data_IF_941842675850
#
_entry.id   IF_941842675850
#
_cell.length_a   1.000
_cell.length_b   1.000
_cell.length_c   1.000
_cell.angle_alpha   90.00
_cell.angle_beta   90.00
_cell.angle_gamma   90.00
#
_symmetry.space_group_name_H-M   'P 1'
#
loop_
_entity.id
_entity.type
_entity.pdbx_description
1 polymer ?
#
# COMPACT_ATOMS: atom_id res chain seq x y z
N UNK A 1 -12.05 35.37 27.37
CA UNK A 1 -12.58 34.32 26.64
C UNK A 1 -11.71 33.77 25.68
N UNK A 2 -11.24 32.55 26.32
CA UNK A 2 -9.94 32.38 24.20
C UNK A 2 -11.22 32.04 23.65
N UNK A 3 -10.84 33.32 22.71
CA UNK A 3 -11.39 32.81 21.04
C UNK A 3 -11.30 31.47 20.18
N UNK A 4 -11.36 30.45 20.19
CA UNK A 4 -11.23 29.02 19.34
C UNK A 4 -10.64 29.74 18.09
N UNK A 5 -9.94 29.23 17.18
CA UNK A 5 -9.29 29.81 16.22
C UNK A 5 -10.31 28.80 15.15
N UNK A 6 -10.92 29.82 14.35
CA UNK A 6 -11.88 29.28 13.31
C UNK A 6 -10.72 29.14 11.83
N UNK A 7 -11.31 28.00 10.98
CA UNK A 7 -11.13 27.83 9.42
C UNK A 7 -12.33 27.22 8.59
N UNK A 8 -11.94 27.80 7.65
CA UNK A 8 -12.79 27.48 6.66
C UNK A 8 -12.62 25.89 6.67
N UNK A 9 -11.61 25.12 6.39
CA UNK A 9 -11.56 23.82 6.11
C UNK A 9 -10.74 23.33 7.30
N UNK A 10 -10.35 22.13 8.25
CA UNK A 10 -10.17 21.57 9.31
C UNK A 10 -9.56 19.82 8.64
N UNK A 11 -8.12 19.93 8.19
CA UNK A 11 -8.24 18.64 7.41
C UNK A 11 -7.21 17.33 8.80
N UNK A 12 -7.58 16.03 9.14
CA UNK A 12 -7.41 15.53 9.82
C UNK A 12 -6.50 14.57 9.42
N UNK A 13 -4.94 14.46 9.70
CA UNK A 13 -3.96 13.89 8.97
C UNK A 13 -2.92 14.24 7.91
N UNK A 14 -2.04 14.26 8.02
CA UNK A 14 -0.76 15.27 6.97
C UNK A 14 -0.14 14.36 5.72
N UNK A 15 -0.70 12.98 5.16
CA UNK A 15 -0.54 12.14 4.45
C UNK A 15 -0.68 12.78 3.49
N UNK A 16 -0.66 11.69 2.05
CA UNK A 16 -0.71 12.11 1.12
C UNK A 16 -1.94 12.98 0.46
N UNK A 17 -3.30 12.33 0.81
CA UNK A 17 -4.28 12.94 0.84
C UNK A 17 -4.64 14.11 1.39
N UNK A 18 -4.32 13.76 2.53
CA UNK A 18 -4.51 15.10 3.65
C UNK A 18 -3.78 17.10 2.93
N UNK A 19 -2.44 16.18 2.34
CA UNK A 19 -2.20 17.53 1.84
C UNK A 19 -2.34 18.08 0.88
N UNK A 20 -2.49 16.90 -0.44
CA UNK A 20 -3.65 17.03 -1.55
C UNK A 20 -4.78 17.97 -1.34
N UNK A 21 -5.58 17.89 -0.35
CA UNK A 21 -6.86 18.02 0.21
C UNK A 21 -6.70 19.73 0.69
N UNK A 22 -6.17 19.77 1.47
CA UNK A 22 -5.19 21.36 1.99
C UNK A 22 -4.48 22.03 1.18
N UNK A 23 -3.62 21.36 0.18
CA UNK A 23 -3.61 22.92 -0.79
C UNK A 23 -4.45 23.29 -2.26
N UNK A 24 -5.63 22.05 -1.88
CA UNK A 24 -6.38 22.36 -3.15
C UNK A 24 -7.53 23.38 -2.71
N UNK A 25 -7.84 23.18 -0.93
CA UNK A 25 -8.68 24.20 -0.63
C UNK A 25 -8.16 25.58 -0.69
N UNK A 26 -6.75 25.63 0.19
CA UNK A 26 -6.18 26.58 -0.21
C UNK A 26 -5.77 27.53 -1.40
N UNK A 27 -5.71 26.79 -2.23
CA UNK A 27 -5.89 27.66 -3.50
C UNK A 27 -7.30 28.23 -4.04
N UNK A 28 -8.05 27.47 -3.20
CA UNK A 28 -9.61 28.32 -3.99
C UNK A 28 -9.94 29.01 -3.05
N UNK A 29 -9.04 29.61 -2.37
CA UNK A 29 -8.77 30.79 -1.13
C UNK A 29 -9.76 30.72 0.39
N UNK A 30 -9.39 28.57 0.53
CA UNK A 30 -9.92 28.84 1.91
C UNK A 30 -8.89 28.43 3.11
N UNK A 31 -8.90 29.10 3.80
CA UNK A 31 -8.47 29.30 5.24
C UNK A 31 -8.36 27.76 5.73
N UNK A 32 -7.20 27.54 6.20
CA UNK A 32 -6.98 25.62 6.26
C UNK A 32 -5.71 25.86 7.41
N UNK A 33 -7.00 24.60 8.01
CA UNK A 33 -5.33 23.72 9.20
C UNK A 33 -5.46 22.43 8.78
N UNK A 34 -4.18 22.23 9.01
CA UNK A 34 -3.80 20.28 9.41
C UNK A 34 -3.41 19.93 10.65
N UNK A 35 -4.41 18.95 11.17
CA UNK A 35 -4.08 18.43 12.74
C UNK A 35 -3.40 17.07 12.08
N UNK A 36 -2.20 16.89 12.40
CA UNK A 36 -1.52 15.63 12.24
C UNK A 36 -1.14 15.37 13.60
N UNK A 37 -1.33 13.56 13.69
CA UNK A 37 -0.58 13.39 15.18
C UNK A 37 0.99 12.83 15.28
N UNK A 38 1.75 12.20 13.87
CA UNK A 38 2.80 12.35 13.85
C UNK A 38 3.65 13.55 14.25
N UNK A 39 4.91 13.99 14.18
CA UNK A 39 5.83 14.57 14.75
C UNK A 39 5.86 16.01 13.53
N UNK A 40 6.31 15.23 12.38
CA UNK A 40 5.68 16.29 11.27
C UNK A 40 4.49 15.98 10.06
N UNK A 41 4.25 16.42 8.47
CA UNK A 41 3.28 16.01 7.73
C UNK A 41 4.25 15.48 6.66
N UNK A 42 3.68 14.28 6.10
CA UNK A 42 3.93 13.56 4.90
C UNK A 42 5.08 12.66 5.24
N UNK A 43 5.56 11.94 6.54
CA UNK A 43 6.43 11.18 6.63
C UNK A 43 6.02 9.80 6.07
N UNK A 44 4.96 9.09 5.72
CA UNK A 44 4.20 8.02 5.30
C UNK A 44 4.81 7.73 4.03
N UNK A 45 4.47 9.20 3.13
CA UNK A 45 5.41 9.11 1.70
C UNK A 45 6.74 8.54 1.65
N UNK A 46 7.57 9.46 2.70
CA UNK A 46 9.37 8.87 3.04
C UNK A 46 9.90 7.32 2.50
N UNK A 47 8.38 6.30 3.03
CA UNK A 47 8.69 4.81 2.93
C UNK A 47 8.26 3.92 1.46
N UNK A 48 7.57 4.93 0.97
CA UNK A 48 6.61 4.73 -0.62
C UNK A 48 7.67 4.59 -1.53
N UNK A 49 7.58 3.67 -2.53
CA UNK A 49 8.34 3.34 -3.39
C UNK A 49 9.56 2.85 -2.97
N UNK A 50 10.09 1.88 -2.36
CA UNK A 50 11.49 1.99 -1.22
C UNK A 50 12.04 3.63 -1.18
N UNK A 51 11.76 4.62 -0.83
CA UNK A 51 12.32 5.59 -0.67
C UNK A 51 12.29 6.48 -1.70
N UNK A 52 11.98 6.11 -2.85
CA UNK A 52 11.45 6.99 -4.43
C UNK A 52 10.24 7.59 -4.27
N UNK A 53 9.38 6.95 -3.95
CA UNK A 53 7.86 7.93 -3.72
C UNK A 53 7.48 7.91 -5.04
N UNK A 54 6.68 6.27 -5.16
CA UNK A 54 6.05 6.17 -6.80
C UNK A 54 4.56 6.91 -6.78
N UNK A 55 4.51 7.47 -7.59
CA UNK A 55 3.38 9.03 -6.77
C UNK A 55 2.56 8.50 -7.71
N UNK A 56 1.92 7.67 -8.30
CA UNK A 56 1.38 7.18 -9.51
C UNK A 56 1.66 6.26 -10.47
N UNK A 57 0.55 5.71 -11.64
CA UNK A 57 0.68 4.96 -12.72
C UNK A 57 0.66 5.92 -13.89
N UNK A 58 0.82 5.63 -15.02
CA UNK A 58 0.61 6.09 -16.78
C UNK A 58 -0.59 5.46 -17.14
N UNK A 59 -1.05 4.66 -16.15
CA UNK A 59 -2.50 4.13 -16.89
C UNK A 59 -2.96 3.65 -15.35
N UNK A 60 -4.22 4.35 -14.79
CA UNK A 60 -4.64 3.97 -13.72
C UNK A 60 -6.00 3.65 -14.27
N UNK A 61 -5.75 2.10 -13.81
CA UNK A 61 -7.33 1.09 -14.02
C UNK A 61 -7.62 1.23 -12.79
N UNK A 62 -9.19 1.26 -13.02
CA UNK A 62 -9.97 1.56 -11.62
C UNK A 62 -10.47 -0.29 -11.44
N UNK A 63 -10.44 -1.09 -12.39
CA UNK A 63 -10.53 -3.00 -11.81
C UNK A 63 -9.18 -3.11 -10.68
N UNK A 64 -8.23 -2.68 -10.59
CA UNK A 64 -6.93 -2.89 -9.93
C UNK A 64 -7.28 -2.64 -8.43
N UNK A 65 -8.73 -1.59 -7.70
CA UNK A 65 -8.92 -1.48 -6.52
C UNK A 65 -9.89 -2.43 -6.15
N UNK A 66 -10.47 -2.24 -5.22
CA UNK A 66 -11.55 -2.95 -4.04
C UNK A 66 -13.10 -2.75 -4.57
N UNK A 67 -13.09 -1.55 -4.56
CA UNK A 67 -14.35 -1.10 -5.41
C UNK A 67 -14.18 -0.11 -6.59
N UNK A 68 -14.23 -1.02 -7.98
CA UNK A 68 -13.91 -0.03 -9.17
C UNK A 68 -14.80 0.74 -9.53
N UNK A 69 -16.15 0.49 -9.48
CA UNK A 69 -17.21 1.38 -9.59
C UNK A 69 -17.02 2.98 -8.88
N UNK A 70 -16.80 2.96 -7.24
CA UNK A 70 -16.81 3.59 -6.50
C UNK A 70 -15.90 4.65 -7.07
N UNK A 71 -14.29 3.98 -6.88
CA UNK A 71 -12.91 4.69 -7.85
C UNK A 71 -13.53 5.23 -8.79
N UNK A 72 -13.83 4.74 -9.84
CA UNK A 72 -14.06 5.31 -11.17
C UNK A 72 -15.25 6.40 -11.12
N UNK A 73 -15.88 6.12 -10.62
CA UNK A 73 -17.30 7.65 -10.13
C UNK A 73 -15.93 8.97 -9.78
N UNK A 74 -15.10 8.71 -8.78
CA UNK A 74 -14.31 9.88 -8.09
C UNK A 74 -13.56 10.11 -8.93
N UNK A 75 -12.18 9.15 -9.31
CA UNK A 75 -11.51 9.76 -10.43
C UNK A 75 -11.60 10.30 -11.46
N UNK A 76 -12.98 9.98 -11.86
CA UNK A 76 -13.28 10.75 -13.18
C UNK A 76 -12.64 10.12 -14.61
N UNK A 77 -13.16 11.00 -15.81
CA UNK A 77 -12.55 10.84 -17.44
C UNK A 77 -10.93 10.73 -17.46
N UNK A 78 -10.08 11.23 -16.60
CA UNK A 78 -8.40 11.82 -17.31
C UNK A 78 -8.13 11.70 -15.81
N UNK A 79 -7.41 10.70 -15.00
CA UNK A 79 -6.94 10.69 -13.81
C UNK A 79 -5.63 11.19 -13.68
N UNK A 80 -4.87 10.64 -14.91
CA UNK A 80 -3.52 10.89 -15.37
C UNK A 80 -3.31 12.19 -15.37
N UNK A 81 -3.70 12.87 -16.12
CA UNK A 81 -3.87 14.23 -16.77
C UNK A 81 -3.71 15.22 -15.49
N UNK A 82 -4.81 15.00 -14.55
CA UNK A 82 -5.17 15.65 -13.67
C UNK A 82 -3.95 15.57 -12.63
N UNK A 83 -3.99 14.62 -12.38
CA UNK A 83 -2.52 14.13 -11.25
C UNK A 83 -0.98 14.92 -11.58
N UNK A 84 -1.07 14.89 -13.13
CA UNK A 84 0.20 15.17 -13.89
C UNK A 84 -0.07 17.18 -13.81
N UNK A 85 -0.73 17.29 -14.02
CA UNK A 85 -1.45 18.66 -13.47
C UNK A 85 -0.85 19.23 -12.18
N UNK A 86 -1.36 18.69 -11.40
CA UNK A 86 -1.11 18.61 -9.88
C UNK A 86 0.37 18.51 -9.50
N UNK A 87 0.92 17.50 -9.78
CA UNK A 87 2.55 17.57 -9.51
C UNK A 87 3.45 18.70 -10.05
N UNK A 88 2.64 19.20 -11.39
CA UNK A 88 3.95 20.13 -11.98
C UNK A 88 3.07 21.35 -11.70
N UNK A 89 2.21 21.50 -10.78
CA UNK A 89 1.64 23.07 -10.09
C UNK A 89 2.34 23.07 -8.70
N UNK A 90 3.08 22.09 -8.21
CA UNK A 90 3.60 22.02 -7.26
C UNK A 90 5.56 22.04 -7.74
N UNK A 91 5.68 22.31 -8.79
CA UNK A 91 7.21 22.12 -9.36
C UNK A 91 7.84 21.04 -9.35
N UNK A 92 7.26 19.58 -8.96
CA UNK A 92 7.62 17.94 -8.97
C UNK A 92 7.78 18.34 -10.54
N UNK A 93 8.55 17.72 -11.12
CA UNK A 93 8.79 17.07 -12.28
C UNK A 93 9.10 15.28 -12.01
N UNK A 94 8.44 15.19 -13.14
CA UNK A 94 8.18 13.35 -13.45
C UNK A 94 8.85 12.51 -13.96
N UNK A 95 9.02 11.00 -13.96
CA UNK A 95 9.89 10.64 -14.66
C UNK A 95 9.07 9.27 -14.66
N UNK A 96 8.74 8.31 -15.50
CA UNK A 96 8.29 7.11 -16.08
C UNK A 96 9.35 5.54 -15.90
N UNK A 97 8.87 4.98 -15.19
CA UNK A 97 9.65 2.96 -15.29
C UNK A 97 8.75 2.13 -15.22
N UNK A 98 8.30 1.34 -16.15
CA UNK A 98 7.84 0.16 -16.23
C UNK A 98 6.73 0.94 -16.41
N UNK A 99 6.02 2.20 -16.56
CA UNK A 99 4.18 2.29 -16.56
C UNK A 99 4.19 3.07 -14.73
N UNK A 100 5.61 2.92 -13.77
CA UNK A 100 5.22 3.69 -12.83
C UNK A 100 5.73 5.25 -12.23
N UNK A 101 4.97 5.94 -12.12
CA UNK A 101 5.52 7.35 -12.15
C UNK A 101 5.84 7.52 -10.88
N UNK A 102 7.55 8.15 -11.41
CA UNK A 102 8.32 8.84 -9.87
C UNK A 102 8.56 10.53 -9.89
N UNK A 103 8.89 10.71 -8.92
CA UNK A 103 9.38 12.24 -9.07
C UNK A 103 11.16 11.87 -9.60
N UNK A 104 11.27 12.59 -10.52
CA UNK A 104 13.03 12.75 -11.34
C UNK A 104 13.86 12.97 -10.20
N UNK A 105 14.05 13.11 -9.71
CA UNK A 105 14.94 13.36 -8.14
C UNK A 105 15.06 11.80 -7.69
N UNK A 106 14.44 10.28 -8.05
CA UNK A 106 13.94 9.28 -7.35
C UNK A 106 13.88 9.48 -6.02
N UNK A 107 13.95 10.57 -5.48
CA UNK A 107 14.09 10.71 -3.62
C UNK A 107 12.16 10.97 -3.20
N UNK A 108 11.67 10.60 -2.04
CA UNK A 108 10.59 10.73 -1.40
C UNK A 108 10.49 12.12 -0.61
N UNK A 109 11.84 12.89 -0.56
CA UNK A 109 12.01 13.71 0.61
C UNK A 109 11.80 14.97 -0.39
N UNK A 110 11.89 14.80 -1.61
CA UNK A 110 11.94 15.78 -2.61
C UNK A 110 10.51 16.23 -2.98
N UNK A 111 9.24 15.33 -3.12
CA UNK A 111 8.28 14.69 -3.12
C UNK A 111 8.27 16.17 -1.83
N UNK A 112 8.08 15.04 -0.23
CA UNK A 112 7.44 15.84 0.38
C UNK A 112 7.56 17.09 1.02
N UNK A 113 8.98 17.68 0.82
CA UNK A 113 9.44 19.26 0.52
C UNK A 113 8.70 20.11 -0.25
N UNK A 114 8.41 19.75 -1.63
CA UNK A 114 7.56 20.45 -2.78
C UNK A 114 6.14 20.48 -2.16
N UNK A 115 5.75 19.40 -1.51
CA UNK A 115 4.41 20.14 -0.76
C UNK A 115 4.03 20.87 0.61
N UNK A 116 5.45 20.69 1.05
CA UNK A 116 5.39 21.45 2.46
C UNK A 116 5.40 23.21 1.85
N UNK A 117 6.73 23.01 1.11
CA UNK A 117 7.01 24.45 0.97
C UNK A 117 5.34 25.28 -0.15
N UNK A 118 4.56 24.03 -0.64
CA UNK A 118 3.33 25.08 -0.92
C UNK A 118 2.55 25.37 -0.19
N UNK A 119 2.33 24.37 1.25
CA UNK A 119 1.66 24.72 2.31
C UNK A 119 1.77 25.83 2.64
N UNK A 120 3.57 25.89 3.07
CA UNK A 120 3.91 27.13 3.75
C UNK A 120 3.78 28.88 2.72
N UNK A 121 3.80 28.49 1.61
CA UNK A 121 3.24 29.44 0.85
C UNK A 121 2.04 30.00 0.96
N UNK A 122 0.89 29.01 0.92
CA UNK A 122 -0.26 29.14 0.77
C UNK A 122 -0.78 29.64 2.32
N UNK A 123 -0.19 29.66 3.13
CA UNK A 123 -0.25 29.97 4.79
C UNK A 123 -1.15 28.79 5.80
N UNK A 124 -1.09 27.52 5.17
CA UNK A 124 -1.74 26.63 5.45
C UNK A 124 -0.76 26.28 7.24
N UNK A 125 -1.76 26.46 8.08
CA UNK A 125 -1.51 26.02 9.51
C UNK A 125 -0.98 24.34 9.68
N UNK A 126 0.13 24.31 10.09
CA UNK A 126 0.51 22.89 10.25
C UNK A 126 0.32 22.47 12.09
N UNK A 127 -0.35 22.11 12.13
CA UNK A 127 -0.66 21.12 13.92
C UNK A 127 0.34 20.03 14.33
N UNK A 128 1.31 19.87 14.80
CA UNK A 128 1.79 18.00 14.24
C UNK A 128 1.97 17.96 15.69
N UNK A 129 2.10 16.64 16.06
CA UNK A 129 2.00 15.97 17.21
C UNK A 129 0.29 15.82 18.05
N UNK A 130 -0.63 16.31 17.08
CA UNK A 130 -1.54 16.61 17.62
C UNK A 130 -2.54 15.91 17.10
N UNK A 131 -3.96 15.21 18.39
CA UNK A 131 -4.51 14.26 17.73
C UNK A 131 -6.41 14.93 17.91
N UNK A 132 -7.36 15.28 17.46
CA UNK A 132 -8.46 15.35 17.39
C UNK A 132 -9.08 14.08 19.08
N UNK A 133 -9.47 14.58 19.57
CA UNK A 133 -9.85 14.27 21.38
C UNK A 133 -11.29 13.94 21.36
N UNK A 134 -12.04 15.00 20.36
CA UNK A 134 -13.25 15.06 20.00
C UNK A 134 -13.95 16.08 18.71
N UNK A 135 -14.91 15.11 18.59
CA UNK A 135 -15.83 16.54 17.65
C UNK A 135 -17.38 16.97 17.80
N UNK A 136 -17.98 18.02 17.17
CA UNK A 136 -19.65 18.04 17.82
C UNK A 136 -20.11 18.99 16.66
N UNK A 137 -21.06 19.07 16.29
CA UNK A 137 -21.78 19.91 15.31
C UNK A 137 -21.65 20.78 16.11
N UNK A 138 -21.55 22.38 15.44
CA UNK A 138 -21.56 23.42 15.97
C UNK A 138 -22.81 24.29 14.85
N UNK A 139 -23.11 25.34 15.35
CA UNK A 139 -24.06 26.36 14.47
C UNK A 139 -23.71 26.46 13.02
N UNK A 140 -22.75 26.70 12.65
CA UNK A 140 -21.57 26.60 11.25
C UNK A 140 -20.78 25.96 11.45
N UNK A 141 -20.92 24.44 11.28
CA UNK A 141 -20.05 23.23 11.16
C UNK A 141 -19.35 22.91 12.53
N UNK A 142 -18.39 22.66 12.38
CA UNK A 142 -17.51 21.73 13.38
C UNK A 142 -16.83 22.57 14.67
N UNK A 143 -17.31 22.41 16.04
CA UNK A 143 -16.59 22.31 16.98
C UNK A 143 -15.47 21.10 17.39
N UNK A 144 -13.93 20.88 17.57
CA UNK A 144 -12.96 20.00 17.91
C UNK A 144 -12.33 20.42 18.85
N UNK A 145 -11.97 19.92 19.99
CA UNK A 145 -10.59 19.29 20.76
C UNK A 145 -9.72 18.49 20.38
N UNK A 146 -8.45 19.66 20.06
CA UNK A 146 -7.37 18.76 19.74
C UNK A 146 -6.19 18.61 21.40
N UNK A 147 -5.72 17.64 21.28
CA UNK A 147 -5.10 17.52 22.32
C UNK A 147 -3.33 17.36 21.66
N UNK A 148 -2.73 18.19 21.91
CA UNK A 148 -1.34 18.62 21.36
C UNK A 148 -0.14 18.85 22.78
N UNK A 149 1.04 19.04 21.82
CA UNK A 149 2.26 19.62 22.73
C UNK A 149 2.03 20.88 23.23
N UNK A 150 1.97 20.91 24.67
CA UNK A 150 2.00 22.20 25.38
C UNK A 150 3.17 23.25 24.73
N UNK A 151 4.39 22.76 24.31
CA UNK A 151 5.44 23.59 24.17
C UNK A 151 6.05 22.49 22.40
N UNK A 152 6.53 23.29 21.44
CA UNK A 152 8.04 23.10 20.66
C UNK A 152 8.33 22.30 21.16
N UNK A 153 8.29 21.28 20.25
CA UNK A 153 9.10 20.01 20.36
C UNK A 153 10.18 20.37 19.68
N UNK A 154 11.58 20.26 20.43
CA UNK A 154 13.07 20.31 20.21
C UNK A 154 13.55 18.75 20.00
N UNK A 155 14.31 18.75 18.60
CA UNK A 155 15.13 17.74 18.33
C UNK A 155 16.38 17.54 18.62
N UNK A 156 17.44 16.81 19.38
CA UNK A 156 18.94 16.65 19.14
C UNK A 156 19.58 17.14 17.79
N UNK A 157 20.17 18.06 17.31
CA UNK A 157 20.80 17.69 15.94
C UNK A 157 21.44 16.75 15.81
N UNK A 158 20.99 15.84 14.64
CA UNK A 158 21.82 14.94 14.07
C UNK A 158 21.99 14.65 12.45
N UNK A 159 23.01 13.90 12.17
CA UNK A 159 23.58 14.41 10.88
C UNK A 159 22.66 13.68 9.66
N UNK A 160 21.76 12.79 10.40
CA UNK A 160 20.30 12.38 9.04
C UNK A 160 19.27 12.88 9.70
N UNK A 161 18.57 12.69 8.74
CA UNK A 161 16.79 13.06 8.98
C UNK A 161 16.39 11.48 9.97
N UNK A 162 16.06 10.82 9.71
CA UNK A 162 15.99 9.38 10.14
C UNK A 162 16.13 9.86 12.12
N UNK A 163 18.05 9.85 12.36
CA UNK A 163 17.49 9.75 13.87
C UNK A 163 16.96 10.96 14.05
N UNK A 164 17.30 12.14 13.67
CA UNK A 164 16.29 13.61 14.05
C UNK A 164 14.76 13.10 13.90
N UNK A 165 13.76 12.97 13.01
CA UNK A 165 12.88 12.07 13.02
C UNK A 165 12.37 11.62 14.24
N UNK A 166 13.45 10.47 15.11
CA UNK A 166 13.52 9.48 16.14
C UNK A 166 13.37 10.40 17.20
N UNK A 167 14.24 11.39 17.45
CA UNK A 167 14.39 12.21 18.39
C UNK A 167 13.19 12.82 18.78
N UNK A 168 12.81 13.61 17.58
CA UNK A 168 11.31 14.29 17.78
C UNK A 168 10.31 13.07 18.39
N UNK A 169 10.37 12.25 17.97
CA UNK A 169 9.12 11.02 18.00
C UNK A 169 9.11 11.13 19.51
N UNK A 170 10.62 10.69 20.16
CA UNK A 170 10.91 10.75 21.16
C UNK A 170 10.58 11.46 22.50
N UNK A 171 10.73 12.48 21.90
CA UNK A 171 10.52 14.43 22.80
C UNK A 171 8.75 14.05 22.40
N UNK A 172 8.13 13.71 21.38
CA UNK A 172 6.40 13.69 21.63
C UNK A 172 5.97 12.71 22.82
N UNK A 173 6.92 11.85 22.93
CA UNK A 173 6.11 10.73 23.57
C UNK A 173 6.33 11.47 25.59
N UNK A 174 7.24 12.26 25.38
CA UNK A 174 7.15 12.67 26.86
C UNK A 174 6.78 14.06 26.73
N UNK A 175 6.69 15.02 25.95
CA UNK A 175 5.93 16.45 26.45
C UNK A 175 4.60 16.37 27.34
N UNK A 176 4.32 17.24 28.22
CA UNK A 176 3.19 17.73 28.43
C UNK A 176 2.78 17.73 27.30
N UNK A 177 1.06 17.73 27.16
CA UNK A 177 0.02 18.07 26.38
C UNK A 177 -1.03 18.56 27.46
N UNK A 178 -1.13 19.68 26.18
CA UNK A 178 -2.19 20.71 26.33
C UNK A 178 -3.93 20.44 25.32
N UNK A 179 -4.98 20.78 25.64
CA UNK A 179 -6.21 20.68 24.74
C UNK A 179 -6.35 22.80 24.80
N UNK A 180 -6.77 21.72 23.24
CA UNK A 180 -7.45 23.00 22.78
C UNK A 180 -8.58 23.18 21.64
N UNK A 181 -9.17 24.00 21.76
CA UNK A 181 -9.92 23.73 20.86
C UNK A 181 -10.14 24.66 19.65
N UNK A 182 -10.45 24.00 18.43
CA UNK A 182 -10.67 24.75 17.23
C UNK A 182 -12.42 24.67 16.35
N UNK A 183 -12.34 25.41 15.68
CA UNK A 183 -13.70 25.46 14.98
C UNK A 183 -13.41 25.83 13.44
N UNK A 184 -14.31 25.21 12.47
CA UNK A 184 -14.02 25.02 11.22
C UNK A 184 -16.02 24.78 10.47
N UNK A 185 -15.51 25.15 9.15
CA UNK A 185 -16.57 25.36 8.52
C UNK A 185 -16.93 24.01 8.27
N UNK A 186 -15.95 23.06 7.26
CA UNK A 186 -15.68 21.92 6.83
C UNK A 186 -14.33 20.67 7.55
N UNK A 187 -14.33 19.73 7.74
CA UNK A 187 -13.92 18.72 7.92
C UNK A 187 -13.79 17.74 7.14
N UNK A 188 -11.82 17.64 6.56
CA UNK A 188 -11.60 16.58 5.63
C UNK A 188 -10.96 15.20 6.65
N UNK A 189 -10.84 14.42 6.78
CA UNK A 189 -10.32 13.42 7.21
C UNK A 189 -9.53 12.47 6.08
N UNK A 190 -8.31 12.36 6.67
CA UNK A 190 -7.54 11.65 5.47
C UNK A 190 -6.37 11.06 6.41
N UNK A 191 -6.60 10.30 7.54
CA UNK A 191 -5.91 9.63 8.66
C UNK A 191 -5.36 8.73 8.38
N UNK A 192 -5.38 8.00 6.84
CA UNK A 192 -4.89 7.06 6.04
C UNK A 192 -5.00 5.29 6.93
N UNK A 193 -4.97 4.53 6.75
CA UNK A 193 -5.54 3.14 6.81
C UNK A 193 -5.86 2.76 8.43
N UNK A 194 -5.77 3.32 9.58
CA UNK A 194 -6.09 3.49 10.60
C UNK A 194 -7.18 4.66 11.14
N UNK A 195 -8.32 4.38 10.47
CA UNK A 195 -9.09 5.48 10.63
C UNK A 195 -9.87 5.11 12.01
N UNK A 196 -9.85 4.34 12.80
CA UNK A 196 -10.77 4.09 14.08
C UNK A 196 -11.29 4.72 14.59
N UNK A 197 -10.42 5.38 15.71
CA UNK A 197 -10.43 6.98 16.92
C UNK A 197 -11.21 7.45 16.17
N UNK A 198 -11.06 8.10 14.67
CA UNK A 198 -11.49 8.97 13.93
C UNK A 198 -13.14 8.73 13.73
N UNK A 199 -13.33 7.60 13.35
CA UNK A 199 -14.76 6.91 12.83
C UNK A 199 -15.10 6.98 14.10
N UNK A 200 -14.96 6.41 15.20
CA UNK A 200 -15.62 6.65 16.44
C UNK A 200 -15.79 7.63 16.93
N UNK A 201 -14.99 9.10 16.70
CA UNK A 201 -15.48 10.37 17.21
C UNK A 201 -16.61 10.78 16.05
N UNK A 202 -16.71 10.17 14.76
CA UNK A 202 -17.49 10.80 13.93
C UNK A 202 -18.96 10.14 14.00
N UNK A 203 -19.02 9.15 14.21
CA UNK A 203 -19.87 7.75 14.13
C UNK A 203 -19.85 7.24 12.79
N UNK A 204 -18.71 7.44 12.27
CA UNK A 204 -18.73 6.92 10.79
C UNK A 204 -18.49 5.03 11.09
N UNK A 205 -19.67 4.70 9.88
CA UNK A 205 -19.39 2.88 9.79
C UNK A 205 -17.90 2.22 9.25
N UNK A 206 -17.48 1.69 9.78
CA UNK A 206 -16.32 0.93 9.60
C UNK A 206 -16.16 -0.41 8.85
N UNK A 207 -15.54 -0.51 7.96
CA UNK A 207 -15.45 -2.27 7.58
C UNK A 207 -14.10 -3.07 8.46
N UNK A 208 -13.70 -4.40 8.34
CA UNK A 208 -13.19 -5.02 9.14
C UNK A 208 -11.69 -4.22 8.74
N UNK A 209 -10.66 -4.01 9.38
CA UNK A 209 -9.27 -3.52 9.06
C UNK A 209 -8.17 -5.07 8.74
N UNK A 210 -7.81 -5.07 7.77
CA UNK A 210 -6.75 -6.12 8.24
C UNK A 210 -5.45 -5.24 6.99
N UNK A 211 -4.42 -5.91 7.60
CA UNK A 211 -2.80 -5.55 6.94
C UNK A 211 -3.01 -6.46 4.92
N UNK A 212 -2.19 -5.67 3.91
CA UNK A 212 -2.42 -6.18 3.03
C UNK A 212 -1.10 -6.05 1.87
N UNK A 213 -0.59 -6.02 1.38
CA UNK A 213 0.33 -5.83 0.47
C UNK A 213 1.76 -6.38 1.14
N UNK A 214 1.74 -7.38 1.74
CA UNK A 214 2.79 -8.16 2.81
C UNK A 214 2.93 -9.42 2.54
N UNK A 215 4.05 -9.95 2.59
CA UNK A 215 4.21 -11.53 2.58
C UNK A 215 3.56 -12.40 3.05
N UNK A 216 3.63 -12.89 2.28
CA UNK A 216 2.29 -14.55 2.37
C UNK A 216 3.21 -15.29 3.11
N UNK A 217 2.69 -15.91 3.88
CA UNK A 217 3.24 -17.48 5.20
C UNK A 217 2.96 -18.45 3.95
N UNK A 218 3.56 -19.55 3.76
CA UNK A 218 3.10 -20.54 3.03
C UNK A 218 4.30 -21.54 3.18
N UNK A 219 3.87 -23.11 3.38
CA UNK A 219 4.85 -24.37 3.32
C UNK A 219 4.51 -24.82 2.13
N UNK A 220 5.90 -25.33 1.26
CA UNK A 220 6.05 -25.67 0.07
C UNK A 220 5.39 -27.63 0.30
N UNK A 221 4.65 -28.03 -1.04
CA UNK A 221 3.37 -29.13 -0.73
C UNK A 221 4.88 -30.19 -1.05
N UNK A 222 5.47 -31.16 -0.06
CA UNK A 222 5.96 -32.22 -0.33
C UNK A 222 7.40 -32.09 0.53
N UNK A 223 7.71 -31.15 0.77
CA UNK A 223 8.92 -30.36 1.73
C UNK A 223 8.50 -29.46 2.03
N UNK A 224 7.65 -30.00 3.92
CA UNK A 224 8.16 -28.65 4.86
C UNK A 224 9.54 -28.06 5.41
N UNK A 225 10.85 -28.43 5.01
CA UNK A 225 11.42 -28.37 5.15
C UNK A 225 12.28 -27.06 4.08
N UNK A 226 11.54 -27.12 2.81
CA UNK A 226 11.97 -26.45 1.50
C UNK A 226 12.52 -24.90 1.78
N UNK A 227 11.68 -24.13 2.92
CA UNK A 227 11.87 -22.54 2.99
C UNK A 227 12.86 -22.44 3.36
N UNK A 228 13.61 -23.07 4.36
CA UNK A 228 15.27 -23.01 5.29
C UNK A 228 16.08 -22.93 3.99
N UNK A 229 16.59 -23.90 3.37
CA UNK A 229 17.07 -23.95 1.87
C UNK A 229 16.95 -23.02 0.54
N UNK A 230 15.30 -22.66 0.50
CA UNK A 230 15.31 -21.74 -0.36
C UNK A 230 15.47 -19.95 -0.01
N UNK A 231 15.66 -19.83 1.05
CA UNK A 231 15.75 -18.37 1.82
C UNK A 231 16.55 -17.13 1.70
N UNK A 232 15.95 -16.38 0.88
CA UNK A 232 17.08 -15.37 0.07
C UNK A 232 16.94 -15.57 -1.34
N UNK A 233 16.62 -16.93 -1.76
CA UNK A 233 16.46 -16.90 -2.93
C UNK A 233 15.19 -16.05 -3.66
N UNK A 234 15.37 -15.32 -5.19
CA UNK A 234 14.38 -15.06 -6.23
C UNK A 234 14.23 -15.89 -7.27
N UNK A 235 13.14 -15.64 -7.61
CA UNK A 235 12.85 -17.18 -9.06
C UNK A 235 11.93 -16.30 -9.69
N UNK A 236 11.70 -15.69 -11.41
CA UNK A 236 10.93 -15.40 -11.72
C UNK A 236 9.99 -16.36 -12.18
N UNK A 237 8.83 -16.36 -11.73
CA UNK A 237 7.67 -17.10 -11.95
C UNK A 237 6.36 -16.49 -11.98
N UNK A 238 5.37 -17.53 -12.93
CA UNK A 238 4.01 -17.21 -12.66
C UNK A 238 3.45 -17.19 -11.61
N UNK A 239 2.54 -16.91 -10.76
CA UNK A 239 1.68 -17.10 -9.48
C UNK A 239 0.64 -17.28 -10.11
N UNK A 240 0.03 -18.58 -9.70
CA UNK A 240 -1.54 -18.69 -9.68
C UNK A 240 -2.20 -18.85 -8.41
N UNK A 241 -2.86 -18.03 -7.98
CA UNK A 241 -3.76 -18.47 -6.95
C UNK A 241 -4.91 -19.63 -7.09
N UNK A 242 -5.09 -20.61 -6.25
CA UNK A 242 -6.28 -21.51 -6.48
C UNK A 242 -7.26 -21.60 -5.25
N UNK A 243 -8.61 -21.62 -5.61
CA UNK A 243 -9.48 -22.10 -4.46
C UNK A 243 -10.30 -23.34 -4.96
N UNK A 244 -10.59 -24.05 -4.07
CA UNK A 244 -11.31 -25.22 -4.48
C UNK A 244 -11.44 -25.61 -5.63
N UNK A 245 -9.95 -25.76 -6.11
CA UNK A 245 -9.45 -25.89 -7.46
C UNK A 245 -10.04 -25.29 -8.49
N UNK A 246 -10.23 -23.80 -8.15
CA UNK A 246 -10.69 -22.80 -9.53
C UNK A 246 -9.45 -22.04 -9.41
N UNK A 247 -9.21 -21.53 -10.43
CA UNK A 247 -7.91 -20.33 -10.33
C UNK A 247 -8.85 -19.25 -10.14
N UNK A 248 -8.20 -18.09 -9.39
CA UNK A 248 -8.63 -17.10 -9.15
C UNK A 248 -8.02 -15.37 -9.65
N UNK A 249 -6.73 -15.94 -9.93
CA UNK A 249 -5.74 -14.34 -10.21
C UNK A 249 -4.37 -15.41 -10.29
N UNK A 250 -4.00 -15.11 -11.33
CA UNK A 250 -2.76 -14.96 -11.66
C UNK A 250 -1.50 -13.96 -12.07
N UNK A 251 -0.25 -13.40 -11.66
CA UNK A 251 0.49 -12.70 -12.03
C UNK A 251 1.96 -13.15 -12.41
N UNK A 252 2.39 -12.55 -13.09
CA UNK A 252 4.38 -13.03 -13.48
C UNK A 252 4.69 -12.07 -13.09
N UNK A 253 5.76 -12.26 -11.72
CA UNK A 253 6.86 -11.28 -11.41
C UNK A 253 8.29 -12.21 -10.79
N UNK A 254 8.86 -11.47 -9.58
CA UNK A 254 9.89 -11.96 -8.82
C UNK A 254 8.85 -12.26 -7.73
N UNK A 255 9.11 -13.82 -7.36
CA UNK A 255 9.12 -14.56 -5.95
C UNK A 255 10.28 -14.69 -5.00
N UNK A 256 10.76 -13.61 -3.92
CA UNK A 256 11.69 -14.01 -2.28
C UNK A 256 10.83 -14.98 -1.99
N UNK A 257 11.83 -16.21 -1.83
CA UNK A 257 11.22 -16.97 -0.79
C UNK A 257 11.93 -16.77 0.45
N UNK A 258 11.60 -16.89 1.37
CA UNK A 258 11.92 -16.48 3.24
C UNK A 258 11.26 -17.66 3.83
N UNK A 259 11.96 -17.73 4.64
CA UNK A 259 12.09 -19.12 5.76
C UNK A 259 10.04 -19.28 6.15
N UNK A 260 9.45 -18.53 5.99
CA UNK A 260 8.52 -18.47 6.48
C UNK A 260 6.74 -18.56 5.28
N UNK A 261 7.74 -18.01 4.41
CA UNK A 261 6.79 -18.57 2.53
C UNK A 261 7.63 -17.70 1.95
N UNK A 262 6.65 -16.71 1.27
CA UNK A 262 7.21 -15.77 -0.39
C UNK A 262 6.90 -14.35 0.20
N UNK A 263 7.91 -13.37 -0.38
CA UNK A 263 7.46 -12.39 -0.46
C UNK A 263 7.93 -11.64 -2.72
N UNK A 264 7.48 -10.08 -2.29
CA UNK A 264 7.83 -9.45 -3.87
C UNK A 264 6.66 -8.85 -3.96
N UNK A 265 6.19 -8.24 -5.02
CA UNK A 265 5.87 -7.17 -5.72
C UNK A 265 3.94 -7.96 -6.34
N UNK A 266 4.87 -8.79 -6.65
CA UNK A 266 3.62 -9.95 -7.33
C UNK A 266 3.03 -10.98 -6.31
N UNK A 267 3.98 -11.30 -4.97
CA UNK A 267 3.13 -11.75 -4.09
C UNK A 267 2.41 -10.51 -3.00
N UNK A 268 3.00 -8.94 -3.45
CA UNK A 268 2.11 -8.27 -2.51
C UNK A 268 0.35 -8.21 -2.72
N UNK A 269 0.62 -8.26 -4.52
CA UNK A 269 -0.83 -8.11 -5.50
C UNK A 269 -1.56 -9.63 -4.79
N UNK A 270 -0.97 -10.79 -4.61
CA UNK A 270 -1.47 -11.58 -3.91
C UNK A 270 -2.13 -11.57 -3.18
N UNK A 271 -1.37 -11.14 -2.00
CA UNK A 271 -1.91 -11.21 -0.47
C UNK A 271 -3.08 -10.34 -0.21
N UNK A 272 -3.54 -9.51 -1.01
CA UNK A 272 -4.94 -8.89 -0.81
C UNK A 272 -5.84 -10.30 -1.26
N UNK A 273 -5.99 -11.09 -1.39
CA UNK A 273 -7.26 -12.02 -2.24
C UNK A 273 -6.70 -13.61 -1.44
N UNK A 274 -5.56 -13.04 -0.80
CA UNK A 274 -5.49 -14.87 -0.38
C UNK A 274 -6.77 -15.00 0.81
N UNK A 275 -6.50 -16.83 1.10
CA UNK A 275 -7.49 -16.61 2.42
C UNK A 275 -6.59 -18.20 2.97
N UNK A 276 -6.67 -18.80 4.08
CA UNK A 276 -6.04 -19.46 4.77
C UNK A 276 -6.17 -21.33 4.05
N UNK A 277 -5.69 -22.25 4.03
CA UNK A 277 -6.02 -23.32 2.79
C UNK A 277 -5.89 -22.78 1.61
N UNK A 278 -6.25 -21.39 0.90
CA UNK A 278 -5.69 -21.29 -0.55
C UNK A 278 -4.11 -22.23 -1.01
N UNK A 279 -4.07 -22.53 -2.23
CA UNK A 279 -2.74 -22.75 -3.04
C UNK A 279 -2.63 -22.17 -3.48
N UNK A 280 -1.13 -21.52 -3.80
CA UNK A 280 -0.54 -20.81 -4.85
C UNK A 280 0.21 -22.08 -5.64
N UNK A 281 0.38 -21.93 -7.01
CA UNK A 281 0.76 -22.53 -7.80
C UNK A 281 1.95 -21.56 -8.62
N UNK A 282 3.64 -22.02 -8.27
CA UNK A 282 4.10 -21.31 -9.43
C UNK A 282 5.08 -22.03 -10.47
N UNK A 283 4.69 -21.38 -11.39
CA UNK A 283 5.30 -21.62 -12.63
C UNK A 283 6.47 -21.47 -12.87
N UNK A 284 7.64 -22.26 -12.69
CA UNK A 284 9.11 -21.83 -13.06
C UNK A 284 9.44 -21.40 -14.07
N UNK A 285 8.66 -21.83 -15.16
CA UNK A 285 9.37 -21.31 -16.66
C UNK A 285 8.24 -20.91 -17.40
N UNK A 286 7.65 -19.31 -16.60
CA UNK A 286 6.40 -18.62 -16.99
C UNK A 286 6.84 -18.04 -18.78
N UNK A 287 7.94 -18.34 -19.33
CA UNK A 287 8.59 -17.93 -20.65
C UNK A 287 8.42 -19.26 -21.64
N UNK A 288 8.22 -20.27 -21.11
CA UNK A 288 7.87 -21.51 -21.61
C UNK A 288 6.58 -22.40 -21.46
N UNK A 289 5.74 -22.58 -22.70
CA UNK A 289 4.56 -23.67 -23.00
C UNK A 289 5.32 -24.75 -22.20
N UNK A 290 4.24 -25.81 -21.61
CA UNK A 290 3.96 -27.32 -21.58
C UNK A 290 4.94 -28.36 -22.26
N UNK A 291 4.75 -27.87 -23.72
CA UNK A 291 5.15 -28.46 -24.81
C UNK A 291 6.47 -28.32 -25.15
N UNK A 292 7.23 -27.05 -25.53
CA UNK A 292 8.28 -26.57 -25.30
C UNK A 292 9.67 -27.02 -23.68
N UNK A 293 9.15 -26.85 -23.10
CA UNK A 293 9.53 -27.48 -21.78
C UNK A 293 9.51 -28.92 -22.05
N UNK A 294 8.59 -29.53 -21.72
CA UNK A 294 8.91 -30.93 -22.76
C UNK A 294 9.65 -31.18 -23.76
N UNK A 295 9.58 -30.48 -24.75
CA UNK A 295 10.79 -30.81 -25.68
C UNK A 295 11.95 -30.27 -25.30
N UNK A 296 12.22 -29.59 -24.30
CA UNK A 296 13.65 -29.02 -23.84
C UNK A 296 14.02 -30.33 -23.12
N UNK A 297 13.06 -30.74 -22.12
CA UNK A 297 13.64 -31.94 -20.99
C UNK A 297 13.69 -33.55 -21.95
N UNK A 298 12.93 -33.35 -22.76
CA UNK A 298 13.31 -34.78 -23.81
C UNK A 298 14.91 -34.58 -24.28
N UNK A 299 15.17 -33.47 -24.63
CA UNK A 299 16.59 -33.20 -25.31
C UNK A 299 17.64 -32.86 -24.42
N UNK A 300 17.22 -32.96 -22.97
CA UNK A 300 18.22 -33.06 -22.06
C UNK A 300 18.42 -34.64 -21.77
N UNK A 301 17.15 -35.22 -21.32
CA UNK A 301 17.14 -36.94 -21.14
C UNK A 301 18.19 -37.44 -22.15
N UNK A 302 18.40 -37.02 -23.67
CA UNK A 302 19.22 -37.50 -24.52
C UNK A 302 20.70 -37.33 -24.40
N UNK A 303 21.08 -36.03 -23.45
CA UNK A 303 22.37 -35.55 -23.40
C UNK A 303 22.95 -35.76 -22.09
N UNK A 304 22.44 -36.20 -20.97
CA UNK A 304 22.70 -36.81 -19.80
C UNK A 304 22.09 -37.84 -19.17
N UNK A 305 21.01 -38.77 -19.89
CA UNK A 305 20.60 -39.69 -19.59
C UNK A 305 19.18 -39.66 -18.63
N UNK A 306 18.53 -40.62 -18.28
CA UNK A 306 17.26 -40.29 -17.78
C UNK A 306 17.47 -39.09 -16.45
N UNK A 307 15.95 -38.29 -16.05
CA UNK A 307 15.86 -37.70 -15.10
C UNK A 307 15.62 -38.59 -13.80
N UNK A 308 16.42 -38.36 -12.53
CA UNK A 308 16.01 -39.00 -11.30
C UNK A 308 16.19 -37.89 -10.18
N UNK A 309 14.82 -37.69 -9.43
CA UNK A 309 14.72 -37.31 -8.33
C UNK A 309 15.95 -37.15 -6.98
N UNK A 310 16.79 -38.27 -7.37
CA UNK A 310 18.13 -38.31 -6.44
C UNK A 310 18.79 -37.63 -6.48
N UNK A 311 19.04 -37.55 -7.76
CA UNK A 311 20.20 -36.55 -8.47
C UNK A 311 19.76 -35.21 -8.62
N UNK A 312 19.63 -33.97 -8.26
CA UNK A 312 19.21 -32.53 -8.40
C UNK A 312 20.11 -31.93 -9.05
N UNK A 313 21.73 -32.37 -9.33
CA UNK A 313 22.32 -31.92 -10.55
C UNK A 313 22.03 -31.80 -12.03
N UNK A 314 21.00 -33.13 -12.17
CA UNK A 314 20.51 -32.97 -13.72
C UNK A 314 19.63 -31.82 -14.13
N UNK A 315 18.77 -30.62 -12.91
CA UNK A 315 18.59 -29.74 -13.09
C UNK A 315 19.49 -28.43 -13.18
N UNK A 316 20.59 -28.59 -13.04
CA UNK A 316 21.53 -27.87 -13.27
C UNK A 316 21.98 -27.22 -14.59
N UNK A 317 22.10 -25.45 -14.46
CA UNK A 317 21.90 -24.51 -15.50
C UNK A 317 20.08 -24.56 -15.73
N UNK A 318 19.45 -24.69 -15.30
CA UNK A 318 18.25 -24.44 -15.48
C UNK A 318 17.49 -24.00 -13.80
N UNK A 319 17.57 -24.44 -12.75
CA UNK A 319 17.38 -23.97 -12.07
C UNK A 319 18.32 -23.64 -10.81
N UNK A 320 18.28 -22.73 -9.99
CA UNK A 320 19.67 -22.42 -8.92
C UNK A 320 19.22 -23.61 -8.39
N UNK A 321 20.54 -24.23 -7.61
CA UNK A 321 21.30 -25.51 -7.07
C UNK A 321 20.29 -25.98 -5.57
N UNK A 322 19.80 -24.15 -5.04
CA UNK A 322 18.79 -24.80 -4.06
C UNK A 322 17.66 -25.07 -4.27
N UNK A 323 17.32 -24.74 -5.37
CA UNK A 323 15.40 -25.05 -6.08
C UNK A 323 15.58 -25.88 -6.36
N UNK A 324 16.81 -26.76 -7.72
CA UNK A 324 16.93 -28.10 -7.81
C UNK A 324 16.67 -28.88 -6.75
N UNK A 325 17.34 -28.78 -5.45
CA UNK A 325 17.18 -29.71 -4.10
C UNK A 325 15.88 -30.36 -3.79
N UNK A 326 14.89 -28.53 -3.76
CA UNK A 326 13.60 -28.62 -3.13
C UNK A 326 12.69 -29.43 -4.29
N UNK A 327 12.76 -29.14 -5.55
CA UNK A 327 12.35 -29.48 -6.49
C UNK A 327 12.44 -31.45 -6.50
N UNK A 328 13.13 -31.50 -6.53
CA UNK A 328 13.50 -32.77 -6.51
C UNK A 328 13.13 -33.40 -4.91
N UNK A 329 13.30 -33.55 -3.99
CA UNK A 329 12.43 -33.67 -2.99
C UNK A 329 11.15 -34.14 -2.84
N UNK A 330 10.57 -32.53 -3.42
CA UNK A 330 9.00 -32.59 -3.69
C UNK A 330 8.48 -33.09 -4.19
N UNK A 331 8.80 -33.39 -5.58
CA UNK A 331 8.94 -34.15 -6.53
C UNK A 331 8.29 -35.78 -6.41
N UNK A 332 9.92 -36.48 -5.43
CA UNK A 332 9.92 -37.55 -5.43
C UNK A 332 8.67 -37.61 -3.93
N UNK A 333 8.63 -36.90 -3.01
CA UNK A 333 7.42 -36.76 -2.14
C UNK A 333 6.22 -37.02 -2.97
N UNK A 334 5.56 -35.98 -3.77
CA UNK A 334 4.55 -36.29 -4.80
C UNK A 334 3.98 -37.15 -5.71
N UNK A 335 5.38 -37.92 -6.32
CA UNK A 335 5.00 -38.68 -7.14
C UNK A 335 6.38 -39.81 -7.12
N UNK A 336 6.31 -40.67 -5.97
CA UNK A 336 7.35 -41.67 -5.03
C UNK A 336 7.70 -42.67 -6.71
N UNK A 337 8.87 -42.65 -6.60
CA UNK A 337 9.41 -43.61 -7.62
C UNK A 337 9.29 -43.36 -9.03
N UNK A 338 8.88 -42.46 -9.23
CA UNK A 338 8.73 -41.25 -10.66
C UNK A 338 9.85 -41.07 -11.56
N UNK A 339 10.45 -41.26 -12.70
CA UNK A 339 11.34 -40.74 -13.22
C UNK A 339 10.95 -40.03 -14.68
N UNK A 340 10.05 -39.97 -14.82
CA UNK A 340 8.80 -39.48 -15.70
C UNK A 340 9.01 -37.72 -15.88
N UNK A 341 9.36 -37.45 -17.29
CA UNK A 341 9.88 -35.91 -17.42
C UNK A 341 8.37 -35.35 -17.93
N UNK A 342 7.10 -36.23 -18.39
CA UNK A 342 6.19 -35.36 -18.18
C UNK A 342 5.46 -35.03 -16.93
N UNK A 343 5.33 -35.61 -15.92
CA UNK A 343 5.48 -35.70 -14.58
C UNK A 343 6.08 -34.33 -13.78
N UNK A 344 7.60 -34.25 -14.39
CA UNK A 344 8.15 -33.24 -14.07
C UNK A 344 7.62 -31.92 -14.54
N UNK A 345 7.79 -31.61 -15.88
CA UNK A 345 6.98 -30.68 -16.32
C UNK A 345 5.50 -30.32 -15.87
N UNK A 346 4.73 -31.06 -15.54
CA UNK A 346 3.76 -31.14 -15.04
C UNK A 346 3.95 -30.12 -13.41
N UNK A 347 5.12 -30.79 -12.78
CA UNK A 347 5.17 -30.50 -11.42
C UNK A 347 5.58 -28.90 -11.58
N UNK A 348 6.73 -28.72 -12.65
CA UNK A 348 7.63 -27.36 -12.42
C UNK A 348 6.86 -26.25 -12.97
N UNK A 349 5.39 -26.70 -13.66
CA UNK A 349 4.70 -25.56 -14.15
C UNK A 349 3.41 -25.35 -12.94
N UNK A 350 3.62 -26.10 -12.05
CA UNK A 350 2.80 -26.19 -10.99
C UNK A 350 3.17 -26.62 -9.65
N UNK A 351 4.03 -26.09 -9.14
CA UNK A 351 4.80 -25.99 -7.84
C UNK A 351 3.91 -25.19 -6.71
N UNK A 352 3.82 -26.46 -5.89
CA UNK A 352 2.82 -25.62 -5.03
C UNK A 352 3.12 -25.40 -3.55
N UNK A 353 2.29 -24.11 -2.86
CA UNK A 353 2.54 -23.95 -1.89
C UNK A 353 1.24 -23.53 -1.08
N UNK A 354 1.18 -24.38 -0.17
CA UNK A 354 -0.09 -24.19 0.71
C UNK A 354 0.16 -22.79 1.35
N UNK A 355 -1.62 -22.03 1.76
CA UNK A 355 -1.18 -20.28 1.88
C UNK A 355 -1.43 -20.84 3.65
N UNK A 356 -0.60 -20.61 4.26
CA UNK A 356 -0.98 -19.73 6.12
C UNK A 356 -1.64 -18.96 6.47
N UNK A 357 -1.66 -17.69 5.47
CA UNK A 357 -2.24 -16.58 5.95
C UNK A 357 -0.88 -15.57 5.44
N UNK A 358 -1.29 -14.64 5.50
CA UNK A 358 -0.33 -13.35 5.61
C UNK A 358 0.97 -13.23 6.55
N UNK A 359 2.04 -12.64 6.60
CA UNK A 359 3.20 -13.03 7.15
C UNK A 359 3.78 -11.16 7.33
N UNK A 360 4.53 -10.92 8.05
CA UNK A 360 5.43 -9.99 8.65
C UNK A 360 4.01 -8.68 8.32
N UNK A 361 2.86 -8.58 9.02
CA UNK A 361 2.02 -7.66 8.71
C UNK A 361 2.31 -6.42 9.38
N UNK A 362 3.15 -5.88 10.00
CA UNK A 362 3.98 -5.04 10.83
C UNK A 362 4.93 -4.46 9.94
N UNK A 363 5.07 -5.04 8.81
CA UNK A 363 5.67 -4.75 7.61
C UNK A 363 4.57 -4.76 6.11
N UNK A 364 3.09 -4.43 6.14
CA UNK A 364 2.31 -4.18 5.97
C UNK A 364 2.00 -2.74 4.86
N UNK A 365 1.83 -2.53 3.53
CA UNK A 365 1.93 -1.39 3.03
C UNK A 365 0.97 -0.40 3.28
N UNK A 366 0.07 -1.30 3.18
CA UNK A 366 -1.29 -0.77 3.42
C UNK A 366 -2.39 -1.44 4.41
N UNK A 367 -2.68 -0.77 4.32
CA UNK A 367 -4.46 -1.92 5.35
C UNK A 367 -5.56 -1.52 4.47
N UNK A 368 -6.19 -2.97 4.04
CA UNK A 368 -7.93 -3.30 3.86
C UNK A 368 -8.92 -2.61 4.80
N UNK A 369 -10.02 -2.11 4.40
CA UNK A 369 -10.96 -1.60 5.55
C UNK A 369 -10.49 -0.04 5.53
N UNK A 370 -11.38 0.83 6.43
CA UNK A 370 -12.27 1.62 6.37
C UNK A 370 -12.86 2.50 7.12
N UNK A 371 -13.19 3.46 6.76
CA UNK A 371 -14.73 4.40 6.43
C UNK A 371 -15.26 3.06 5.35
N UNK A 372 -16.72 2.79 5.69
CA UNK A 372 -17.45 2.22 4.55
C UNK A 372 -17.57 2.97 3.26
N UNK A 373 -17.25 2.86 2.27
CA UNK A 373 -17.82 3.34 0.74
C UNK A 373 -19.37 3.47 0.98
N UNK A 374 -19.88 2.77 1.10
CA UNK A 374 -21.75 2.84 0.99
C UNK A 374 -21.97 4.15 2.22
N UNK A 375 -21.29 5.06 3.10
CA UNK A 375 -21.54 5.55 3.92
C UNK A 375 -21.17 7.33 2.95
N UNK A 376 -20.31 7.00 2.10
CA UNK A 376 -19.65 8.17 1.19
C UNK A 376 -20.58 8.40 -0.21
N UNK A 377 -20.82 9.65 -0.48
CA UNK A 377 -21.12 10.22 -1.39
C UNK A 377 -20.63 10.57 -2.56
N UNK A 378 -20.62 10.03 -3.90
CA UNK A 378 -19.46 10.03 -4.59
C UNK A 378 -20.51 11.40 -6.02
N UNK A 379 -19.44 11.83 -6.51
CA UNK A 379 -18.10 12.21 -6.28
C UNK A 379 -17.03 12.99 -5.22
N UNK A 380 -17.81 13.71 -4.56
CA UNK A 380 -17.83 14.62 -3.74
C UNK A 380 -16.86 13.79 -2.60
N UNK A 381 -17.35 13.05 -2.08
CA UNK A 381 -16.48 12.39 -0.75
C UNK A 381 -17.30 12.37 0.49
N UNK A 382 -18.43 12.90 0.39
CA UNK A 382 -19.06 13.57 1.42
C UNK A 382 -20.04 12.57 2.40
N UNK A 383 -19.43 12.88 4.04
CA UNK A 383 -20.47 12.23 4.51
C UNK A 383 -21.90 12.18 4.92
N UNK A 384 -22.06 13.08 4.23
CA UNK A 384 -23.09 13.76 4.97
C UNK A 384 -24.64 13.37 5.51
N UNK A 385 -24.82 11.97 4.54
CA UNK A 385 -25.55 10.90 4.53
C UNK A 385 -25.81 10.23 5.71
N UNK A 386 -24.28 10.34 6.33
CA UNK A 386 -24.40 9.52 7.99
C UNK A 386 -24.58 10.67 9.34
N UNK A 387 -24.11 12.29 8.57
CA UNK A 387 -23.54 13.48 9.66
C UNK A 387 -24.23 13.94 9.01
N UNK A 388 -25.31 15.17 9.71
CA UNK A 388 -25.96 16.54 9.07
C UNK A 388 -24.82 17.40 9.14
N UNK A 389 -23.33 17.80 8.49
CA UNK A 389 -22.72 18.80 8.80
C UNK A 389 -21.27 18.21 7.67
N UNK A 390 -20.81 19.53 7.05
CA UNK A 390 -19.85 19.11 5.94
C UNK A 390 -18.47 17.74 6.24
N UNK A 391 -18.72 17.25 6.08
CA UNK A 391 -17.60 15.71 6.36
C UNK A 391 -17.32 15.29 5.40
N UNK A 392 -16.51 15.18 5.32
CA UNK A 392 -15.57 14.63 3.72
C UNK A 392 -14.54 13.30 4.16
N UNK A 393 -14.55 12.47 3.86
CA UNK A 393 -13.35 11.18 3.82
C UNK A 393 -12.65 11.14 2.68
N UNK A 394 -11.20 10.84 2.56
CA UNK A 394 -10.25 10.66 1.57
C UNK A 394 -8.87 9.62 2.10
N UNK A 395 -8.36 9.50 1.15
CA UNK A 395 -7.24 8.80 0.58
C UNK A 395 -7.42 7.19 1.18
N UNK A 396 -7.02 6.44 1.99
CA UNK A 396 -6.47 5.10 2.47
C UNK A 396 -7.61 5.17 4.29
N UNK A 397 -7.85 6.51 4.70
CA UNK A 397 -9.41 6.44 5.55
C UNK A 397 -10.60 6.06 5.25
N UNK A 398 -10.98 5.65 3.97
CA UNK A 398 -11.89 4.94 2.56
C UNK A 398 -11.29 3.69 2.53
N UNK A 399 -12.35 2.55 3.01
CA UNK A 399 -12.55 1.53 2.59
C UNK A 399 -11.88 1.17 1.03
N UNK A 400 -10.66 1.69 0.86
CA UNK A 400 -10.39 2.06 -1.03
C UNK A 400 -8.93 1.21 -1.02
N UNK A 401 -8.56 0.26 -1.52
CA UNK A 401 -7.22 -0.34 -1.33
C UNK A 401 -6.66 -0.91 -2.72
N UNK A 402 -5.73 -0.95 -3.20
CA UNK A 402 -5.16 -1.11 -4.96
C UNK A 402 -4.12 -2.16 -5.01
N UNK A 403 -3.63 -2.67 -5.87
CA UNK A 403 -3.00 -3.48 -6.39
C UNK A 403 -1.29 -2.38 -5.90
N UNK A 404 -0.24 -2.88 -6.05
CA UNK A 404 0.89 -2.23 -6.38
C UNK A 404 1.38 -1.63 -7.33
N UNK A 405 1.97 -0.49 -7.85
CA UNK A 405 2.07 0.09 -8.63
C UNK A 405 1.73 1.44 -9.24
N UNK A 406 1.45 1.90 -7.99
CA UNK A 406 1.11 3.92 -7.74
C UNK A 406 -0.01 3.86 -7.61
N UNK A 407 -0.92 3.30 -7.82
CA UNK A 407 -2.27 3.13 -7.39
C UNK A 407 -3.00 3.61 -5.90
N UNK A 408 -2.18 3.21 -5.07
CA UNK A 408 -2.75 3.65 -3.66
C UNK A 408 -2.41 5.08 -3.57
N UNK A 409 -1.15 5.34 -4.36
CA UNK A 409 -0.55 7.02 -3.66
C UNK A 409 -1.65 8.10 -4.87
N UNK A 410 -2.12 7.24 -5.75
CA UNK A 410 -3.04 8.14 -6.91
C UNK A 410 -3.98 8.02 -6.60
N UNK A 411 -4.52 7.50 -5.85
CA UNK A 411 -5.90 7.12 -5.33
C UNK A 411 -5.82 8.48 -3.84
N UNK A 412 -4.90 8.82 -3.16
CA UNK A 412 -4.38 9.23 -2.03
C UNK A 412 -4.70 10.52 -2.69
N UNK A 413 -3.72 11.11 -3.11
CA UNK A 413 -3.89 12.37 -4.35
C UNK A 413 -5.33 12.74 -4.76
N UNK A 414 -6.02 11.86 -5.44
CA UNK A 414 -7.34 12.09 -6.35
C UNK A 414 -8.38 12.65 -5.10
N UNK A 415 -8.79 11.75 -4.32
CA UNK A 415 -9.63 11.53 -3.44
C UNK A 415 -9.18 12.98 -2.53
N UNK A 416 -8.16 12.87 -2.32
CA UNK A 416 -7.66 14.37 -1.35
C UNK A 416 -7.98 15.76 -2.52
N UNK A 417 -7.63 15.94 -3.56
CA UNK A 417 -8.74 16.95 -4.33
C UNK A 417 -9.93 16.86 -4.46
N UNK A 418 -10.30 15.81 -4.77
CA UNK A 418 -11.82 15.90 -4.78
C UNK A 418 -12.45 16.36 -3.79
N UNK A 419 -12.22 15.57 -2.75
CA UNK A 419 -13.23 15.96 -1.03
C UNK A 419 -12.87 17.61 -0.91
N UNK A 420 -11.82 18.50 -1.54
CA UNK A 420 -11.33 19.57 -1.19
C UNK A 420 -12.15 20.29 -2.46
N UNK A 421 -12.22 20.25 -3.57
CA UNK A 421 -13.01 20.83 -4.31
C UNK A 421 -14.31 20.55 -4.71
N UNK A 422 -14.98 19.76 -3.47
CA UNK A 422 -16.51 19.89 -2.79
C UNK A 422 -17.03 20.77 -1.78
N UNK A 423 -16.05 21.77 -1.58
CA UNK A 423 -16.38 22.76 0.07
C UNK A 423 -17.13 23.65 -0.53
#
# INVERSE_FOLDING_TARGET
>A
MNTSAFYDVLVIGGGASGLAAAITAARAGKSVCIVERDVACGLKLLATGNGRCNLSNESIDPQRYNHPAFVESVMGPQPEQELMGFFSSLGIMTTSEEGRLYPRSLRAESVRDALLNVCDRLGITLICGANVASAHKASEGWALQINRPARALKAKKHDDRKSELRSLRKALANVPRKNEALEAHAVIIATGGNPTGIADTFSLPLTSLRPILCPVSATVVGDRAALKTLDGLRVRARLTLARNHSELWHEDGEVLFRTFGISGVAVFNLSRRIQRGDTILLDVFPDLSKDELLDMLNRRVKLLGGFSPRDPRWLDGMLAPQLSRVVCTAFEQCHPGSNDVVHLVSFLKHFKLLVEGTAEERSAQVTRGGVSVESISTPSLNACSVVDAPLYVCGEALDIDADCGGFNLAWAWISGIRAASSL
#
